data_IF_805603278656
#
_entry.id   IF_805603278656
#
_cell.length_a   1.000
_cell.length_b   1.000
_cell.length_c   1.000
_cell.angle_alpha   90.00
_cell.angle_beta   90.00
_cell.angle_gamma   90.00
#
_symmetry.space_group_name_H-M   'P 1'
#
loop_
_entity.id
_entity.type
_entity.pdbx_description
1 polymer ?
#
# COMPACT_ATOMS: atom_id res chain seq x y z
N UNK A 1 1.07 29.28 6.19
CA UNK A 1 0.99 29.00 4.80
C UNK A 1 1.93 27.51 5.21
N UNK A 2 1.25 26.46 4.68
CA UNK A 2 2.21 25.14 4.69
C UNK A 2 3.46 24.99 3.65
N UNK A 3 4.08 24.28 4.69
CA UNK A 3 5.50 24.65 4.06
C UNK A 3 5.27 22.70 3.63
N UNK A 4 5.80 22.72 2.29
CA UNK A 4 6.09 21.22 1.29
C UNK A 4 7.72 20.88 1.30
N UNK A 5 8.24 19.58 0.99
CA UNK A 5 9.25 19.49 0.42
C UNK A 5 9.21 18.26 -0.82
N UNK A 6 9.52 19.18 -2.00
CA UNK A 6 9.68 18.71 -3.05
C UNK A 6 11.46 17.68 -3.55
N UNK A 7 11.47 16.89 -4.52
CA UNK A 7 12.59 16.98 -4.51
C UNK A 7 12.98 17.13 -5.93
N UNK A 8 14.56 17.49 -6.37
CA UNK A 8 14.69 18.43 -6.76
C UNK A 8 16.04 17.53 -7.66
N UNK A 9 16.41 17.33 -9.02
CA UNK A 9 17.48 16.71 -9.27
C UNK A 9 18.30 17.17 -9.18
N UNK A 10 19.94 16.47 -8.79
CA UNK A 10 21.14 16.85 -8.24
C UNK A 10 21.01 17.88 -6.90
N UNK A 11 19.51 17.70 -6.52
CA UNK A 11 19.63 19.06 -5.02
C UNK A 11 19.38 18.37 -3.93
N UNK A 12 18.52 17.43 -4.25
CA UNK A 12 17.67 16.46 -3.10
C UNK A 12 16.21 17.36 -2.99
N UNK A 13 15.84 17.06 -1.44
CA UNK A 13 14.90 17.64 -0.82
C UNK A 13 14.60 19.19 -0.05
N UNK A 14 13.92 20.09 -1.19
CA UNK A 14 14.00 21.46 -1.00
C UNK A 14 12.88 22.02 -0.53
N UNK A 15 12.89 22.79 0.22
CA UNK A 15 11.40 23.46 0.78
C UNK A 15 10.56 24.31 -0.35
N UNK A 16 9.73 24.12 -0.12
CA UNK A 16 8.55 24.95 -1.12
C UNK A 16 7.20 25.24 -0.42
N UNK A 17 6.93 26.78 -0.80
CA UNK A 17 5.91 27.43 -0.50
C UNK A 17 4.57 26.62 -1.50
N UNK A 18 3.54 26.42 -1.08
CA UNK A 18 2.32 25.75 -2.04
C UNK A 18 1.83 27.26 -2.77
N UNK A 19 2.30 28.72 -2.54
CA UNK A 19 2.05 29.76 -3.40
C UNK A 19 2.31 29.44 -4.85
N UNK A 20 3.46 29.01 -4.97
CA UNK A 20 4.12 28.95 -6.27
C UNK A 20 3.79 27.07 -6.47
N UNK A 21 3.07 27.54 -8.00
CA UNK A 21 2.32 26.14 -8.26
C UNK A 21 3.44 25.72 -9.49
N UNK A 22 4.61 26.77 -10.33
CA UNK A 22 5.61 26.53 -11.34
C UNK A 22 6.02 24.97 -11.16
N UNK A 23 6.53 24.69 -9.42
CA UNK A 23 7.30 23.69 -9.71
C UNK A 23 6.52 22.24 -9.51
N UNK A 24 5.21 22.84 -9.27
CA UNK A 24 4.09 21.50 -8.73
C UNK A 24 3.77 20.73 -10.59
N UNK A 25 3.28 21.98 -11.31
CA UNK A 25 3.14 21.62 -12.54
C UNK A 25 4.60 20.77 -12.97
N UNK A 26 5.37 21.34 -13.29
CA UNK A 26 6.80 20.66 -14.04
C UNK A 26 7.16 19.06 -12.80
N UNK A 27 6.96 19.43 -12.07
CA UNK A 27 6.26 17.75 -11.41
C UNK A 27 5.16 16.72 -11.80
N UNK A 28 4.49 17.52 -12.42
CA UNK A 28 2.95 16.94 -12.62
C UNK A 28 2.34 16.43 -11.17
N UNK A 29 2.38 17.32 -10.40
CA UNK A 29 1.40 17.10 -8.63
C UNK A 29 0.78 17.88 -9.12
N UNK A 30 -0.68 17.67 -9.00
CA UNK A 30 -1.82 18.56 -8.76
C UNK A 30 -2.70 18.01 -7.37
N UNK A 31 -2.89 19.37 -6.89
CA UNK A 31 -3.54 19.18 -5.69
C UNK A 31 -4.84 20.22 -5.95
N UNK A 32 -5.44 19.79 -5.30
CA UNK A 32 -7.32 20.27 -5.31
C UNK A 32 -7.21 21.10 -4.65
N UNK A 33 -7.84 22.49 -4.61
CA UNK A 33 -8.19 23.94 -4.14
C UNK A 33 -8.81 23.51 -2.73
N UNK A 34 -10.09 22.63 -2.53
CA UNK A 34 -10.35 22.12 -1.15
C UNK A 34 -10.05 20.87 -0.54
N UNK A 35 -8.66 20.76 -0.80
CA UNK A 35 -7.83 19.85 0.16
C UNK A 35 -7.01 20.91 1.17
N UNK A 36 -6.58 20.24 2.36
CA UNK A 36 -5.78 20.39 3.00
C UNK A 36 -4.77 19.60 3.21
N UNK A 37 -3.25 20.24 3.30
CA UNK A 37 -2.13 19.48 3.36
C UNK A 37 -1.20 20.29 4.81
N UNK A 38 -0.96 19.39 5.61
CA UNK A 38 -0.16 19.43 7.11
C UNK A 38 1.29 20.08 6.18
N UNK A 39 1.94 20.81 7.40
CA UNK A 39 2.93 20.95 7.48
C UNK A 39 4.34 19.73 7.25
N UNK A 40 5.05 19.83 5.92
CA UNK A 40 6.11 18.97 5.75
C UNK A 40 6.09 17.71 5.20
N UNK A 41 4.85 17.83 4.20
CA UNK A 41 4.87 16.86 3.62
C UNK A 41 5.40 17.05 2.41
N UNK A 42 6.29 15.71 1.77
CA UNK A 42 6.76 15.06 1.23
C UNK A 42 6.11 14.24 -0.48
N UNK A 43 6.07 15.34 -1.82
CA UNK A 43 5.65 15.03 -2.46
C UNK A 43 7.02 14.41 -3.74
N UNK A 44 6.63 13.25 -4.37
CA UNK A 44 7.49 13.01 -5.51
C UNK A 44 7.22 13.50 -6.66
N UNK A 45 6.97 13.01 -8.23
CA UNK A 45 6.16 13.14 -9.32
C UNK A 45 5.42 12.69 -9.44
N UNK A 46 4.50 12.88 -10.50
CA UNK A 46 3.17 12.98 -10.54
C UNK A 46 2.31 12.53 -9.49
N UNK A 47 2.37 13.03 -8.07
CA UNK A 47 1.27 12.95 -7.55
C UNK A 47 -0.21 13.43 -7.38
N UNK A 48 -1.40 13.26 -7.35
CA UNK A 48 -2.56 13.37 -6.61
C UNK A 48 -3.50 13.59 -5.82
N UNK A 49 -3.75 14.50 -5.70
CA UNK A 49 -4.19 14.96 -4.29
C UNK A 49 -5.94 15.37 -4.62
N UNK A 50 -6.79 14.54 -4.45
CA UNK A 50 -8.36 14.97 -4.75
C UNK A 50 -8.81 16.26 -4.04
N UNK A 51 -10.45 16.31 -4.30
CA UNK A 51 -11.18 16.97 -3.50
C UNK A 51 -11.44 17.22 -2.12
N UNK A 52 -11.67 17.87 -0.97
CA UNK A 52 -11.71 17.57 0.14
C UNK A 52 -10.66 16.85 1.20
N UNK A 53 -9.84 16.40 0.29
CA UNK A 53 -8.88 15.30 0.92
C UNK A 53 -8.16 16.15 2.11
N UNK A 54 -7.70 15.29 3.11
CA UNK A 54 -7.14 16.00 4.52
C UNK A 54 -5.39 15.25 4.68
N UNK A 55 -4.68 15.46 4.28
CA UNK A 55 -3.37 15.93 5.08
C UNK A 55 -2.93 15.66 5.88
N UNK A 56 -2.18 15.07 7.11
CA UNK A 56 -1.69 15.47 7.96
C UNK A 56 -0.32 15.76 7.71
N UNK A 57 0.45 16.22 9.11
CA UNK A 57 1.82 16.63 9.13
C UNK A 57 2.81 15.38 8.31
N UNK A 58 3.94 15.85 7.46
CA UNK A 58 5.10 14.98 7.24
C UNK A 58 4.65 13.81 6.85
N UNK A 59 3.59 13.61 6.05
CA UNK A 59 3.19 12.70 4.72
C UNK A 59 3.90 12.82 4.16
N UNK A 60 4.49 11.39 3.58
CA UNK A 60 5.04 10.80 2.09
C UNK A 60 4.21 10.21 1.20
N UNK A 61 4.68 11.20 -0.03
CA UNK A 61 3.97 10.51 -1.14
C UNK A 61 5.04 10.30 -2.01
N UNK A 62 4.75 8.65 -2.76
CA UNK A 62 6.02 8.20 -3.59
C UNK A 62 6.02 8.47 -5.13
N UNK A 63 6.03 8.54 -5.77
CA UNK A 63 6.21 8.59 -7.49
C UNK A 63 4.40 8.36 -7.49
N UNK A 64 4.07 8.88 -8.46
CA UNK A 64 2.44 8.08 -9.11
C UNK A 64 1.82 8.18 -7.89
N UNK A 65 1.47 8.12 -6.44
CA UNK A 65 0.81 7.96 -5.62
C UNK A 65 -0.83 9.00 -6.21
N UNK A 66 -2.19 8.32 -6.19
CA UNK A 66 -3.49 9.23 -6.37
C UNK A 66 -4.20 8.76 -5.04
N UNK A 67 -4.28 10.09 -4.42
CA UNK A 67 -5.47 10.45 -3.31
C UNK A 67 -6.93 10.68 -3.55
N UNK A 68 -7.83 9.91 -3.86
CA UNK A 68 -8.67 10.59 -4.22
C UNK A 68 -9.74 11.11 -3.05
N UNK A 69 -11.13 11.69 -3.56
CA UNK A 69 -11.57 13.06 -3.09
C UNK A 69 -12.32 12.65 -1.11
N UNK A 70 -11.78 13.40 -0.63
CA UNK A 70 -12.69 13.38 0.84
C UNK A 70 -11.36 12.18 1.64
N UNK A 71 -10.31 11.78 1.00
CA UNK A 71 -9.70 10.55 1.70
C UNK A 71 -9.27 11.83 2.62
N UNK A 72 -8.37 11.23 4.32
CA UNK A 72 -7.80 11.37 5.49
C UNK A 72 -6.68 10.47 5.11
N UNK A 73 -5.69 11.34 5.67
CA UNK A 73 -4.58 10.92 5.39
C UNK A 73 -3.29 11.34 6.55
N UNK A 74 -3.16 10.76 7.74
CA UNK A 74 -2.76 10.65 8.96
C UNK A 74 -1.20 11.27 9.02
N UNK A 75 -0.79 12.14 9.93
CA UNK A 75 0.17 12.44 10.05
C UNK A 75 1.52 11.48 10.48
N UNK A 76 2.43 11.61 9.58
CA UNK A 76 4.08 10.75 9.51
C UNK A 76 3.09 9.34 8.62
N UNK A 77 2.34 9.12 8.11
CA UNK A 77 2.07 7.99 6.96
C UNK A 77 2.96 8.14 5.92
N UNK A 78 3.39 6.86 5.38
CA UNK A 78 4.04 6.90 3.99
C UNK A 78 3.43 6.25 2.54
N UNK A 79 3.14 6.80 1.90
CA UNK A 79 1.59 6.21 0.85
C UNK A 79 3.08 6.18 -0.31
N UNK A 80 3.28 4.86 -0.84
CA UNK A 80 4.05 3.90 -1.26
C UNK A 80 3.83 4.24 -3.11
N UNK A 81 5.02 4.04 -3.89
CA UNK A 81 5.10 4.58 -4.91
C UNK A 81 3.65 3.65 -6.24
N UNK A 82 2.90 4.18 -7.02
CA UNK A 82 2.01 3.94 -7.64
C UNK A 82 0.78 3.79 -6.69
N UNK A 83 0.86 4.06 -5.41
CA UNK A 83 -0.57 4.14 -5.02
C UNK A 83 -1.65 4.58 -5.28
N UNK A 84 -3.04 3.68 -5.00
CA UNK A 84 -4.45 4.59 -5.41
C UNK A 84 -5.26 4.50 -3.73
N UNK A 85 -5.46 5.40 -3.65
CA UNK A 85 -6.07 5.48 -2.12
C UNK A 85 -7.55 6.03 -2.50
N UNK A 86 -8.37 5.63 -2.34
CA UNK A 86 -10.01 5.30 -2.82
C UNK A 86 -10.56 6.61 -2.06
N UNK A 87 -12.16 7.05 -2.60
CA UNK A 87 -12.52 8.30 -2.04
C UNK A 87 -13.15 7.99 -0.65
N UNK A 88 -12.79 9.12 0.46
CA UNK A 88 -13.71 8.95 1.27
C UNK A 88 -12.50 7.91 2.43
N UNK A 89 -11.33 7.35 2.33
CA UNK A 89 -10.86 6.43 3.33
C UNK A 89 -9.76 7.25 4.07
N UNK A 90 -9.91 6.35 5.01
CA UNK A 90 -9.13 6.80 6.40
C UNK A 90 -7.40 6.00 6.74
N UNK A 91 -6.67 6.63 6.67
CA UNK A 91 -5.19 6.18 6.50
C UNK A 91 -4.91 6.70 8.15
N UNK A 92 -4.68 6.16 8.65
CA UNK A 92 -4.08 6.55 10.38
C UNK A 92 -3.01 6.65 10.31
N UNK A 93 -2.63 7.26 11.69
CA UNK A 93 -1.03 8.43 11.80
C UNK A 93 -0.30 7.08 11.70
N UNK A 94 1.34 7.62 10.90
CA UNK A 94 2.40 6.63 10.41
C UNK A 94 2.13 5.40 10.04
N UNK A 95 1.05 5.08 9.50
CA UNK A 95 0.53 4.45 9.03
C UNK A 95 1.44 3.96 7.61
N UNK A 96 2.04 2.60 7.50
CA UNK A 96 2.68 2.43 5.90
C UNK A 96 1.95 1.85 4.44
N UNK A 97 1.96 2.38 3.69
CA UNK A 97 1.36 1.80 2.42
C UNK A 97 2.18 1.31 1.31
N UNK A 98 2.04 0.15 0.98
CA UNK A 98 3.21 -0.22 0.22
C UNK A 98 3.18 0.50 -1.45
N UNK A 99 3.95 -0.05 -1.55
CA UNK A 99 3.61 -0.12 -3.96
C UNK A 99 3.02 -0.37 -4.06
N UNK A 100 2.42 0.02 -5.19
CA UNK A 100 1.10 -0.35 -5.76
C UNK A 100 -0.10 -0.62 -5.42
N UNK A 101 -0.20 -0.47 -4.14
CA UNK A 101 -1.44 -0.96 -3.38
C UNK A 101 -2.44 0.34 -3.58
N UNK A 102 -3.73 -0.41 -3.62
CA UNK A 102 -5.12 -0.28 -4.42
C UNK A 102 -6.17 -0.45 -3.23
N UNK A 103 -5.88 0.70 -2.44
CA UNK A 103 -7.15 1.11 -0.95
C UNK A 103 -8.37 1.41 -1.73
N UNK A 104 -9.51 0.59 -1.60
CA UNK A 104 -10.86 0.88 -2.07
C UNK A 104 -11.41 1.93 -1.40
N UNK A 105 -12.55 2.53 -1.23
CA UNK A 105 -13.46 3.20 -1.05
C UNK A 105 -13.85 3.33 0.63
N UNK A 106 -14.05 4.10 1.35
CA UNK A 106 -14.39 4.19 2.47
C UNK A 106 -13.55 3.37 3.53
N UNK A 107 -12.25 2.90 3.07
CA UNK A 107 -11.44 1.60 4.14
C UNK A 107 -11.29 2.44 4.89
N UNK A 108 -10.40 2.07 6.00
CA UNK A 108 -9.51 2.24 7.01
C UNK A 108 -9.21 1.58 7.69
N UNK A 109 -7.42 2.14 7.78
CA UNK A 109 -6.07 1.47 7.75
C UNK A 109 -6.42 2.69 9.11
N UNK A 110 -5.66 1.85 10.03
CA UNK A 110 -5.56 1.91 11.63
C UNK A 110 -3.83 2.56 11.53
N UNK A 111 -3.93 2.72 12.72
CA UNK A 111 -2.24 4.22 13.51
C UNK A 111 -1.56 3.00 13.37
N UNK A 112 -0.32 3.31 12.56
CA UNK A 112 1.07 2.15 12.71
C UNK A 112 1.02 1.17 11.70
N UNK A 113 -0.51 1.07 11.05
CA UNK A 113 -0.80 -0.06 10.10
C UNK A 113 0.31 -0.41 9.20
N UNK A 114 1.24 -1.72 8.88
CA UNK A 114 1.55 -1.84 8.01
C UNK A 114 0.76 -3.30 7.16
N UNK A 115 0.46 -3.08 6.16
CA UNK A 115 -0.52 -3.99 5.71
C UNK A 115 0.44 -5.24 4.31
N UNK A 116 0.31 -6.14 5.18
CA UNK A 116 1.26 -7.26 4.27
C UNK A 116 0.56 -8.11 3.62
N UNK A 117 -0.79 -7.90 3.57
CA UNK A 117 -1.80 -9.08 2.83
C UNK A 117 -1.79 -9.38 1.34
N UNK A 118 -1.26 -10.72 0.95
CA UNK A 118 -1.27 -10.97 -0.35
C UNK A 118 -2.21 -12.16 -0.67
N UNK A 119 -3.59 -12.04 -1.99
CA UNK A 119 -3.96 -12.76 -2.51
C UNK A 119 -3.76 -13.52 -3.45
N UNK A 120 -3.69 -14.55 -4.00
CA UNK A 120 -3.48 -15.17 -5.42
C UNK A 120 -4.59 -16.24 -5.83
N UNK A 121 -4.95 -15.74 -7.04
CA UNK A 121 -6.20 -16.43 -7.86
C UNK A 121 -5.31 -18.34 -8.50
N UNK A 122 -5.37 -19.15 -7.35
CA UNK A 122 -4.94 -20.22 -7.39
C UNK A 122 -5.96 -21.14 -8.60
N UNK A 123 -5.08 -22.16 -9.09
CA UNK A 123 -5.88 -22.45 -10.03
C UNK A 123 -7.10 -24.07 -9.51
N UNK A 124 -7.20 -24.01 -7.96
CA UNK A 124 -8.12 -24.66 -7.82
C UNK A 124 -8.85 -23.99 -6.92
N UNK A 125 -8.08 -23.51 -5.66
CA UNK A 125 -8.70 -22.15 -4.68
C UNK A 125 -7.80 -21.45 -4.40
N UNK A 126 -8.49 -20.01 -4.26
CA UNK A 126 -7.68 -18.83 -3.47
C UNK A 126 -6.39 -19.10 -2.28
N UNK A 127 -5.30 -18.38 -2.38
CA UNK A 127 -4.53 -18.34 -1.18
C UNK A 127 -5.09 -17.09 -0.78
N UNK A 128 -4.67 -16.91 0.34
CA UNK A 128 -4.53 -15.82 1.28
C UNK A 128 -4.17 -15.98 2.54
N UNK A 129 -2.89 -14.90 2.39
CA UNK A 129 -2.04 -14.02 3.84
C UNK A 129 -2.30 -12.84 4.08
N UNK A 130 -2.69 -13.03 5.74
CA UNK A 130 -2.89 -11.45 6.11
C UNK A 130 -1.96 -10.54 6.24
N UNK A 131 -0.40 -11.32 6.54
CA UNK A 131 0.34 -10.23 7.32
C UNK A 131 0.74 -11.47 8.83
N UNK A 132 -0.01 -12.35 9.14
CA UNK A 132 0.31 -12.88 10.66
C UNK A 132 0.64 -14.16 9.74
N UNK A 133 1.44 -15.07 11.22
CA UNK A 133 1.65 -16.61 10.76
C UNK A 133 0.69 -17.35 9.89
N UNK A 134 -0.26 -17.21 9.11
CA UNK A 134 -0.97 -17.93 8.94
C UNK A 134 -1.49 -17.84 6.84
N UNK A 135 -1.37 -19.14 6.55
CA UNK A 135 -1.92 -19.04 5.36
C UNK A 135 -2.96 -19.94 5.04
N UNK A 136 -4.30 -19.12 4.28
CA UNK A 136 -5.78 -19.77 4.05
C UNK A 136 -5.30 -20.10 2.50
N UNK A 137 -5.68 -21.52 2.29
CA UNK A 137 -6.04 -22.22 0.71
C UNK A 137 -7.16 -22.75 0.76
N UNK A 138 -8.41 -22.32 0.05
CA UNK A 138 -9.68 -22.37 0.52
C UNK A 138 -9.87 -22.18 1.90
N UNK A 139 -10.59 -23.56 2.45
CA UNK A 139 -11.07 -23.69 3.42
C UNK A 139 -10.24 -24.59 4.23
N UNK A 140 -9.17 -24.29 3.87
CA UNK A 140 -8.02 -24.75 4.68
C UNK A 140 -7.17 -23.70 5.31
N UNK A 141 -6.27 -23.74 6.80
CA UNK A 141 -5.59 -22.51 7.11
C UNK A 141 -4.78 -23.45 8.16
N UNK A 142 -3.51 -22.98 7.94
CA UNK A 142 -2.15 -23.16 9.07
C UNK A 142 -1.35 -21.92 8.92
N UNK A 143 0.10 -22.66 9.90
CA UNK A 143 0.62 -21.60 10.14
C UNK A 143 1.48 -21.70 8.71
N UNK A 144 2.53 -20.68 8.47
CA UNK A 144 3.61 -21.05 7.46
C UNK A 144 4.39 -22.03 7.70
N UNK A 145 5.09 -22.31 8.34
CA UNK A 145 5.62 -23.62 9.08
C UNK A 145 5.10 -24.78 8.27
N UNK A 146 4.01 -25.09 9.16
CA UNK A 146 2.97 -26.17 9.14
C UNK A 146 2.84 -26.36 7.65
N UNK A 147 1.99 -25.08 6.30
CA UNK A 147 2.36 -25.22 5.23
C UNK A 147 3.85 -25.85 4.78
N UNK A 148 4.52 -25.25 5.03
CA UNK A 148 5.94 -25.46 4.65
C UNK A 148 6.52 -27.28 5.09
N UNK A 149 6.09 -27.96 5.83
CA UNK A 149 6.30 -29.07 6.20
C UNK A 149 5.35 -30.46 5.16
N UNK A 150 4.21 -29.48 4.71
CA UNK A 150 2.66 -30.69 5.04
C UNK A 150 2.28 -30.03 3.30
N UNK A 151 1.79 -29.06 2.69
CA UNK A 151 1.52 -29.12 1.52
C UNK A 151 1.40 -30.04 0.72
N UNK A 152 2.33 -30.60 0.63
CA UNK A 152 2.05 -32.15 -0.27
C UNK A 152 0.91 -32.90 0.13
N UNK A 153 1.42 -33.38 0.91
CA UNK A 153 0.45 -34.42 1.63
C UNK A 153 -0.95 -33.55 1.87
N UNK A 154 -1.23 -32.75 2.16
CA UNK A 154 -2.58 -31.91 2.55
C UNK A 154 -3.15 -31.52 1.36
N UNK A 155 -2.69 -31.26 0.40
CA UNK A 155 -2.84 -30.78 -1.11
C UNK A 155 -3.50 -31.78 -1.99
N UNK A 156 -2.51 -33.04 -1.36
CA UNK A 156 -2.73 -34.54 -2.30
C UNK A 156 -4.26 -34.93 -1.68
N UNK A 157 -4.13 -34.73 -0.40
CA UNK A 157 -5.90 -35.49 0.63
C UNK A 157 -6.77 -34.59 0.18
N UNK A 158 -6.65 -33.53 -0.23
CA UNK A 158 -7.56 -32.85 -0.67
C UNK A 158 -7.88 -32.45 -2.62
N UNK A 159 -7.13 -33.71 -3.36
CA UNK A 159 -7.27 -34.10 -4.52
C UNK A 159 -6.79 -33.32 -5.56
N UNK A 160 -6.10 -32.45 -4.81
CA UNK A 160 -5.36 -31.40 -5.99
C UNK A 160 -4.02 -32.49 -7.28
N UNK A 161 -3.91 -32.03 -8.04
CA UNK A 161 -3.39 -32.84 -8.97
C UNK A 161 -1.48 -32.06 -8.57
N UNK A 162 -0.75 -33.21 -9.41
CA UNK A 162 0.83 -32.34 -9.25
C UNK A 162 0.93 -31.37 -9.59
N UNK A 163 0.56 -30.50 -10.78
CA UNK A 163 1.26 -29.75 -11.11
C UNK A 163 0.30 -28.35 -10.37
N UNK A 164 -0.94 -28.79 -9.63
CA UNK A 164 -1.45 -28.13 -8.62
C UNK A 164 -0.59 -27.58 -7.46
N UNK A 165 0.02 -29.05 -7.27
CA UNK A 165 0.74 -29.10 -5.54
C UNK A 165 1.85 -27.76 -6.03
N UNK A 166 2.81 -27.89 -7.27
CA UNK A 166 3.81 -27.15 -7.42
C UNK A 166 3.41 -26.24 -7.41
N UNK A 167 2.05 -25.74 -7.92
CA UNK A 167 1.79 -24.39 -8.03
C UNK A 167 1.71 -23.59 -6.90
N UNK A 168 1.12 -24.20 -5.54
CA UNK A 168 0.63 -23.80 -4.40
C UNK A 168 1.84 -23.99 -3.52
N UNK A 169 3.06 -24.76 -3.69
CA UNK A 169 3.97 -24.62 -3.16
C UNK A 169 4.54 -23.57 -3.48
N UNK A 170 5.04 -23.07 -4.49
CA UNK A 170 5.74 -21.44 -5.20
C UNK A 170 4.50 -20.42 -4.63
N UNK A 171 3.63 -20.16 -4.59
CA UNK A 171 2.65 -19.58 -3.26
C UNK A 171 3.15 -19.42 -1.44
N UNK A 172 3.25 -20.78 -1.48
CA UNK A 172 3.83 -20.73 -0.20
C UNK A 172 5.21 -19.97 0.10
N UNK A 173 6.00 -20.88 -0.40
CA UNK A 173 7.57 -20.33 -0.71
C UNK A 173 7.37 -19.10 -1.01
N UNK A 174 6.87 -18.40 -1.27
CA UNK A 174 6.77 -16.72 -1.58
C UNK A 174 6.00 -15.64 -0.84
N UNK A 175 5.11 -16.65 0.04
CA UNK A 175 4.32 -15.78 1.26
C UNK A 175 5.32 -15.95 1.77
N UNK A 176 6.24 -17.59 2.71
CA UNK A 176 7.14 -17.13 3.55
C UNK A 176 8.29 -16.41 3.61
N UNK A 177 8.88 -16.45 2.37
CA UNK A 177 10.14 -15.33 1.80
C UNK A 177 9.44 -13.58 2.42
N UNK A 178 7.99 -13.64 2.07
CA UNK A 178 7.30 -12.28 2.19
C UNK A 178 7.30 -11.88 3.89
N UNK A 179 7.33 -12.85 4.59
CA UNK A 179 6.42 -12.79 6.08
C UNK A 179 8.18 -12.77 6.79
N UNK A 180 9.21 -12.95 6.15
CA UNK A 180 10.62 -13.07 6.79
C UNK A 180 10.72 -11.89 6.15
N UNK A 181 10.67 -11.18 6.18
CA UNK A 181 11.48 -9.81 5.15
C UNK A 181 10.91 -8.09 5.79
#
# INVERSE_FOLDING_TARGET
MSVIYLYVDDEGWKEFDLSNKEELYKRNIKISQSSKIGDNAVFEYNVRIGNGANIGDSVTFGFNANIRDGAKIGSNAKIGYGTKIGYGTKIGYGAKIGYGAKIGDGAKIGDGAVVKSIIFSGSNHIVSYWGEDRIDIGCIYKSIEEWIESYELVLDEEGYTEEQIEEYARYIKLIKALHDS
#
